data_IF_056637056141
#
_entry.id   IF_056637056141
#
_cell.length_a   1.000
_cell.length_b   1.000
_cell.length_c   1.000
_cell.angle_alpha   90.00
_cell.angle_beta   90.00
_cell.angle_gamma   90.00
#
_symmetry.space_group_name_H-M   'P 1'
#
loop_
_entity.id
_entity.type
_entity.pdbx_description
1 polymer ?
#
# COMPACT_ATOMS: atom_id res chain seq x y z
N UNK A 1 -17.14 21.46 -23.23
CA UNK A 1 -16.22 21.47 -21.32
C UNK A 1 -14.94 21.65 -21.32
N UNK A 2 -14.11 22.32 -22.18
CA UNK A 2 -12.85 22.63 -21.94
C UNK A 2 -12.06 23.70 -21.61
N UNK A 3 -12.56 24.41 -21.12
CA UNK A 3 -12.14 25.69 -20.47
C UNK A 3 -11.90 25.67 -19.15
N UNK A 4 -12.87 25.18 -18.17
CA UNK A 4 -12.99 25.01 -16.52
C UNK A 4 -12.19 23.75 -16.39
N UNK A 5 -11.06 23.31 -17.10
CA UNK A 5 -10.14 21.67 -16.93
C UNK A 5 -9.51 22.59 -15.85
N UNK A 6 -9.18 22.79 -14.56
CA UNK A 6 -8.05 22.83 -13.61
C UNK A 6 -8.08 21.87 -13.06
N UNK A 7 -6.80 21.32 -12.78
CA UNK A 7 -6.98 19.59 -11.44
C UNK A 7 -6.67 20.78 -9.68
N UNK A 8 -7.30 19.67 -9.06
CA UNK A 8 -7.13 19.86 -7.75
C UNK A 8 -5.28 20.25 -7.45
N UNK A 9 -4.97 19.73 -7.97
CA UNK A 9 -3.14 19.66 -7.83
C UNK A 9 -2.74 21.42 -8.22
N UNK A 10 -3.68 21.87 -8.96
CA UNK A 10 -3.03 23.33 -9.50
C UNK A 10 -3.39 24.27 -8.26
N UNK A 11 -4.00 24.35 -6.99
CA UNK A 11 -4.37 24.83 -5.96
C UNK A 11 -3.83 24.86 -4.82
N UNK A 12 -3.10 25.75 -4.22
CA UNK A 12 -2.41 25.13 -2.81
C UNK A 12 -3.46 24.80 -1.90
N UNK A 13 -4.75 25.09 -1.36
CA UNK A 13 -5.38 24.85 -0.79
C UNK A 13 -6.89 24.09 -1.42
N UNK A 14 -7.00 23.11 -0.52
CA UNK A 14 -8.36 22.30 -0.75
C UNK A 14 -9.88 23.04 -0.89
N UNK A 15 -9.90 24.57 0.37
CA UNK A 15 -11.14 25.13 -0.36
C UNK A 15 -10.80 26.32 -1.38
N UNK A 16 -9.50 26.89 -1.99
CA UNK A 16 -9.62 27.34 -3.49
C UNK A 16 -10.04 25.92 -4.33
N UNK A 17 -9.97 24.87 -4.41
CA UNK A 17 -10.28 24.33 -5.44
C UNK A 17 -11.92 23.70 -4.89
N UNK A 18 -12.32 23.78 -3.78
CA UNK A 18 -13.73 23.30 -3.49
C UNK A 18 -14.83 24.76 -3.95
N UNK A 19 -14.10 25.57 -3.59
CA UNK A 19 -15.02 27.26 -4.01
C UNK A 19 -14.59 27.38 -5.97
N UNK A 20 -13.58 27.08 -6.23
CA UNK A 20 -13.71 27.00 -7.99
C UNK A 20 -14.86 26.23 -8.45
N UNK A 21 -14.86 24.57 -7.84
CA UNK A 21 -15.77 23.67 -8.48
C UNK A 21 -17.23 24.12 -8.17
N UNK A 22 -17.39 24.73 -6.95
CA UNK A 22 -18.83 25.86 -7.06
C UNK A 22 -19.26 26.81 -7.88
N UNK A 23 -18.12 27.61 -8.35
CA UNK A 23 -17.95 28.27 -9.02
C UNK A 23 -18.85 27.47 -10.47
N UNK A 24 -17.88 26.69 -11.03
CA UNK A 24 -18.10 25.98 -12.17
C UNK A 24 -19.51 25.72 -12.39
N UNK A 25 -20.19 24.81 -10.72
CA UNK A 25 -21.14 24.10 -10.75
C UNK A 25 -22.38 25.73 -11.35
N UNK A 26 -21.80 26.73 -10.72
CA UNK A 26 -23.04 28.09 -10.52
C UNK A 26 -23.00 28.48 -12.00
N UNK A 27 -21.74 28.48 -13.18
CA UNK A 27 -21.81 28.86 -14.41
C UNK A 27 -22.20 27.99 -15.35
N UNK A 28 -22.42 26.50 -15.18
CA UNK A 28 -23.15 25.56 -15.60
C UNK A 28 -24.51 25.42 -15.67
N UNK A 29 -24.94 25.81 -13.89
CA UNK A 29 -26.09 25.93 -13.63
C UNK A 29 -26.77 27.44 -14.30
N UNK A 30 -26.37 28.57 -14.59
CA UNK A 30 -26.50 29.34 -15.31
C UNK A 30 -26.93 29.25 -16.35
N UNK A 31 -25.73 28.16 -17.58
CA UNK A 31 -26.24 28.29 -18.59
C UNK A 31 -26.91 26.76 -19.24
N UNK A 32 -27.24 26.56 -18.38
CA UNK A 32 -28.41 25.04 -18.27
C UNK A 32 -29.43 25.62 -17.68
N UNK A 33 -30.21 26.44 -17.04
CA UNK A 33 -31.18 27.27 -16.85
C UNK A 33 -31.67 28.87 -17.53
N UNK A 34 -30.67 29.00 -18.61
CA UNK A 34 -30.63 29.96 -19.44
C UNK A 34 -30.88 31.08 -18.44
N UNK A 35 -30.09 31.47 -17.07
CA UNK A 35 -30.30 32.33 -16.34
C UNK A 35 -28.91 33.25 -16.41
N UNK A 36 -28.36 34.44 -16.78
CA UNK A 36 -28.27 35.28 -16.52
C UNK A 36 -26.69 34.89 -17.86
N UNK A 37 -27.10 34.36 -19.28
CA UNK A 37 -26.37 33.96 -19.61
C UNK A 37 -25.62 35.10 -20.96
N UNK A 38 -25.76 36.22 -20.93
CA UNK A 38 -24.65 37.50 -21.22
C UNK A 38 -23.88 37.44 -20.25
N UNK A 39 -23.44 37.18 -19.00
CA UNK A 39 -22.74 37.56 -18.57
C UNK A 39 -22.09 36.62 -18.05
N UNK A 40 -22.18 35.34 -17.98
CA UNK A 40 -21.42 34.13 -17.84
C UNK A 40 -20.65 33.73 -19.00
N UNK A 41 -21.18 34.28 -20.12
CA UNK A 41 -20.39 34.23 -21.29
C UNK A 41 -19.24 34.98 -21.41
N UNK A 42 -19.48 36.33 -20.83
CA UNK A 42 -18.25 36.95 -20.98
C UNK A 42 -17.20 36.97 -19.50
N UNK A 43 -17.98 36.28 -18.69
CA UNK A 43 -17.11 35.89 -17.25
C UNK A 43 -16.00 34.63 -18.18
N UNK A 44 -16.45 33.78 -19.02
CA UNK A 44 -15.87 32.31 -19.67
C UNK A 44 -14.77 32.88 -20.57
N UNK A 45 -15.31 34.22 -21.37
CA UNK A 45 -14.43 34.67 -21.99
C UNK A 45 -13.16 35.65 -22.09
N UNK A 46 -13.30 35.77 -20.67
CA UNK A 46 -12.33 36.62 -19.98
C UNK A 46 -11.34 35.70 -19.42
N UNK A 47 -11.73 34.90 -18.61
CA UNK A 47 -11.04 33.29 -18.30
C UNK A 47 -10.35 32.78 -19.10
N UNK A 48 -11.26 32.49 -20.44
CA UNK A 48 -10.42 31.88 -21.46
C UNK A 48 -9.26 32.36 -21.73
N UNK A 49 -9.37 33.71 -22.25
CA UNK A 49 -7.89 34.47 -22.43
C UNK A 49 -7.09 34.66 -21.64
N UNK A 50 -7.71 34.80 -19.91
CA UNK A 50 -6.37 34.65 -19.08
C UNK A 50 -5.73 32.86 -18.61
N UNK A 51 -6.03 32.54 -19.35
CA UNK A 51 -5.83 31.11 -18.70
C UNK A 51 -5.78 29.97 -19.90
N UNK A 52 -5.20 30.54 -21.27
CA UNK A 52 -5.36 30.03 -22.46
C UNK A 52 -4.38 28.85 -21.94
N UNK A 53 -3.05 28.92 -21.60
CA UNK A 53 -1.99 28.42 -21.28
C UNK A 53 -2.31 26.94 -20.47
N UNK A 54 -2.48 27.18 -19.60
CA UNK A 54 -3.20 26.33 -18.48
C UNK A 54 -4.10 25.42 -19.25
N UNK A 55 -5.17 26.14 -19.84
CA UNK A 55 -6.00 24.89 -20.38
C UNK A 55 -5.66 24.01 -21.62
N UNK A 56 -4.37 24.47 -22.13
CA UNK A 56 -3.63 23.85 -23.31
C UNK A 56 -3.03 22.65 -22.47
N UNK A 57 -2.26 23.28 -21.56
CA UNK A 57 -1.19 22.14 -20.74
C UNK A 57 -2.12 21.08 -19.85
N UNK A 58 -3.31 21.27 -19.80
CA UNK A 58 -4.36 20.92 -18.88
C UNK A 58 -5.06 19.34 -20.06
N UNK A 59 -5.51 20.33 -21.32
CA UNK A 59 -5.55 19.26 -22.54
C UNK A 59 -4.57 18.36 -23.05
N UNK A 60 -3.34 18.72 -23.27
CA UNK A 60 -2.10 17.66 -23.65
C UNK A 60 -2.19 16.85 -22.73
N UNK A 61 -1.94 16.74 -21.31
CA UNK A 61 -2.06 16.08 -20.40
C UNK A 61 -3.15 15.29 -20.37
N UNK A 62 -4.09 15.11 -20.55
CA UNK A 62 -5.53 14.30 -20.53
C UNK A 62 -5.57 13.69 -21.51
N UNK A 63 -4.90 13.77 -22.93
CA UNK A 63 -4.35 13.40 -24.27
C UNK A 63 -3.74 12.39 -24.00
N UNK A 64 -2.59 13.11 -23.23
CA UNK A 64 -1.53 11.76 -23.13
C UNK A 64 -1.59 10.56 -21.90
N UNK A 65 -2.57 11.20 -20.94
CA UNK A 65 -3.54 9.79 -20.02
C UNK A 65 -4.13 8.78 -20.36
N UNK A 66 -5.14 9.89 -21.38
CA UNK A 66 -5.82 9.11 -22.16
C UNK A 66 -5.25 8.06 -23.33
N UNK A 67 -3.96 8.66 -23.95
CA UNK A 67 -3.29 7.51 -24.74
C UNK A 67 -2.69 6.39 -23.85
N UNK A 68 -1.91 6.98 -22.90
CA UNK A 68 -1.14 5.96 -21.95
C UNK A 68 -2.08 4.78 -21.58
N UNK A 69 -3.29 4.96 -21.44
CA UNK A 69 -4.60 4.11 -20.79
C UNK A 69 -5.16 3.81 -22.00
N UNK A 70 -5.28 3.89 -23.19
CA UNK A 70 -5.58 3.51 -24.41
C UNK A 70 -4.45 2.10 -24.67
N UNK A 71 -2.69 2.42 -24.33
CA UNK A 71 -1.81 1.83 -24.87
C UNK A 71 -1.75 0.87 -24.17
N UNK A 72 -1.89 0.58 -22.58
CA UNK A 72 -2.06 -0.33 -21.73
C UNK A 72 -3.61 -1.54 -21.85
N UNK A 73 -4.65 -0.97 -22.43
CA UNK A 73 -5.70 -1.75 -22.44
C UNK A 73 -5.07 -2.72 -23.81
N UNK A 74 -4.80 -2.09 -24.38
CA UNK A 74 -4.16 -2.78 -25.55
C UNK A 74 -2.92 -3.92 -25.93
N UNK A 75 -2.03 -3.35 -24.87
CA UNK A 75 -1.01 -4.49 -24.38
C UNK A 75 -1.56 -5.67 -23.54
N UNK A 76 -2.61 -5.24 -22.54
CA UNK A 76 -3.13 -6.21 -22.20
C UNK A 76 -3.64 -7.28 -22.65
N UNK A 77 -4.63 -6.60 -23.67
CA UNK A 77 -5.65 -7.70 -24.79
C UNK A 77 -4.61 -8.30 -25.57
N UNK A 78 -3.52 -8.25 -26.21
CA UNK A 78 -2.27 -8.84 -26.71
C UNK A 78 -1.81 -9.91 -26.01
N UNK A 79 -1.62 -9.60 -24.93
CA UNK A 79 -0.94 -10.32 -24.06
C UNK A 79 -2.26 -11.63 -23.44
N UNK A 80 -3.06 -11.61 -23.39
CA UNK A 80 -4.49 -12.29 -22.93
C UNK A 80 -4.43 -13.40 -24.35
N UNK A 81 -4.51 -12.58 -25.90
CA UNK A 81 -4.21 -13.06 -26.66
C UNK A 81 -3.26 -14.15 -27.14
N UNK A 82 -1.75 -13.76 -27.00
CA UNK A 82 -1.24 -14.35 -26.51
C UNK A 82 -1.32 -15.85 -25.82
N UNK A 83 -1.35 -15.44 -24.54
CA UNK A 83 -1.88 -16.59 -23.33
C UNK A 83 -2.91 -17.35 -24.26
N UNK A 84 -3.71 -17.40 -24.70
CA UNK A 84 -4.82 -18.18 -25.30
C UNK A 84 -4.60 -19.11 -26.50
N UNK A 85 -3.64 -18.41 -27.44
CA UNK A 85 -2.59 -18.84 -28.56
C UNK A 85 -1.82 -19.92 -27.94
N UNK A 86 -0.76 -19.60 -27.24
CA UNK A 86 0.10 -20.53 -26.41
C UNK A 86 -0.77 -21.23 -25.98
N UNK A 87 -1.97 -21.30 -25.09
CA UNK A 87 -2.27 -22.52 -24.29
C UNK A 87 -2.90 -23.63 -25.52
N UNK A 88 -3.46 -22.94 -26.70
CA UNK A 88 -4.24 -23.60 -27.67
C UNK A 88 -2.89 -24.54 -28.56
N UNK A 89 -1.48 -23.84 -28.76
CA UNK A 89 -0.47 -24.61 -29.13
C UNK A 89 -0.14 -26.16 -28.42
N UNK A 90 -0.01 -25.15 -26.72
CA UNK A 90 0.45 -26.49 -26.39
C UNK A 90 -0.10 -27.88 -26.28
N UNK A 91 -1.90 -28.01 -26.21
CA UNK A 91 -3.13 -29.04 -26.14
C UNK A 91 -2.26 -29.47 -27.63
N UNK A 92 -2.40 -28.71 -28.37
CA UNK A 92 -2.42 -29.16 -29.96
C UNK A 92 -0.82 -29.99 -29.93
N UNK A 93 -0.11 -29.73 -29.47
CA UNK A 93 1.37 -30.09 -29.11
C UNK A 93 1.65 -31.06 -28.47
N UNK A 94 0.69 -30.97 -27.29
CA UNK A 94 0.49 -32.29 -26.28
C UNK A 94 -0.13 -33.86 -26.93
N UNK A 95 -1.37 -33.34 -27.88
CA UNK A 95 -2.19 -34.01 -28.84
C UNK A 95 -1.36 -34.94 -29.76
N UNK A 96 -0.31 -34.35 -30.84
CA UNK A 96 0.44 -34.74 -31.61
C UNK A 96 1.47 -35.50 -31.23
N UNK A 97 1.98 -35.27 -29.73
CA UNK A 97 2.96 -35.96 -29.50
C UNK A 97 2.27 -37.31 -28.99
N UNK A 98 0.78 -37.35 -28.35
CA UNK A 98 0.51 -38.72 -27.94
C UNK A 98 -0.05 -39.23 -28.69
N UNK A 99 -0.21 -38.71 -30.29
CA UNK A 99 -0.45 -39.55 -31.54
C UNK A 99 0.97 -40.12 -32.25
N UNK A 100 2.07 -39.18 -32.20
CA UNK A 100 3.45 -39.63 -32.95
C UNK A 100 3.89 -40.62 -31.73
N UNK A 101 3.99 -40.91 -30.90
CA UNK A 101 4.22 -41.68 -29.53
C UNK A 101 3.33 -43.26 -29.20
N UNK A 102 2.30 -42.93 -29.81
CA UNK A 102 1.34 -44.35 -30.57
C UNK A 102 2.16 -44.82 -31.51
N UNK A 103 1.59 -43.71 -32.94
CA UNK A 103 2.35 -44.75 -34.10
C UNK A 103 3.87 -45.09 -33.81
N UNK A 104 4.80 -44.31 -33.43
CA UNK A 104 5.91 -45.22 -33.06
C UNK A 104 6.07 -46.85 -32.57
N UNK A 105 4.90 -46.34 -31.95
CA UNK A 105 5.03 -47.89 -30.55
C UNK A 105 4.21 -48.97 -31.76
N UNK A 106 3.22 -48.45 -32.69
CA UNK A 106 2.75 -49.64 -33.79
C UNK A 106 3.62 -49.78 -34.51
N UNK A 107 4.73 -48.68 -35.23
CA UNK A 107 5.07 -49.31 -36.18
C UNK A 107 6.48 -50.30 -35.53
N UNK A 108 6.64 -50.09 -34.45
CA UNK A 108 7.52 -50.98 -34.09
C UNK A 108 7.41 -52.34 -33.50
N UNK A 109 6.04 -52.38 -33.09
CA UNK A 109 5.23 -53.92 -32.94
C UNK A 109 5.01 -54.53 -34.71
N UNK A 110 4.98 -53.38 -35.29
CA UNK A 110 4.59 -54.40 -36.55
C UNK A 110 5.70 -54.70 -37.48
N UNK A 111 7.40 -54.21 -37.18
CA UNK A 111 8.49 -54.88 -37.57
C UNK A 111 8.86 -55.73 -36.85
N UNK A 112 8.99 -56.34 -35.48
CA UNK A 112 9.21 -56.58 -34.33
C UNK A 112 8.58 -57.94 -34.22
N UNK A 113 9.44 -58.94 -33.91
CA UNK A 113 9.10 -60.53 -33.73
C UNK A 113 8.13 -60.19 -32.39
N UNK A 114 7.21 -61.68 -32.46
CA UNK A 114 6.16 -62.34 -31.46
C UNK A 114 6.42 -61.76 -30.00
N UNK A 115 8.13 -62.53 -29.84
CA UNK A 115 8.77 -62.31 -28.79
C UNK A 115 8.84 -61.18 -28.05
N UNK A 116 9.24 -59.98 -29.13
CA UNK A 116 9.56 -58.73 -28.82
C UNK A 116 8.18 -57.52 -28.46
N UNK A 117 7.50 -58.28 -28.90
CA UNK A 117 6.40 -57.37 -28.72
C UNK A 117 5.81 -57.53 -26.89
N UNK A 118 6.32 -58.42 -26.42
CA UNK A 118 6.33 -57.91 -24.99
C UNK A 118 7.14 -57.09 -24.34
N UNK A 119 8.28 -57.49 -24.64
CA UNK A 119 9.37 -56.40 -24.14
C UNK A 119 9.22 -54.62 -24.64
N UNK A 120 8.50 -55.04 -26.11
CA UNK A 120 7.95 -53.58 -26.65
C UNK A 120 6.88 -52.46 -25.26
N UNK A 121 6.10 -53.74 -24.77
CA UNK A 121 5.12 -53.26 -23.97
C UNK A 121 5.15 -53.05 -22.22
N UNK A 122 6.31 -53.32 -22.33
CA UNK A 122 6.95 -53.36 -20.89
C UNK A 122 7.64 -51.83 -20.79
N UNK A 123 8.62 -51.55 -22.35
CA UNK A 123 9.42 -50.69 -22.43
C UNK A 123 8.04 -49.52 -22.74
N UNK A 124 7.18 -49.52 -22.83
CA UNK A 124 6.11 -48.34 -23.98
C UNK A 124 5.23 -48.02 -22.04
N UNK A 125 5.01 -49.19 -21.36
CA UNK A 125 4.68 -48.79 -20.24
C UNK A 125 5.80 -48.17 -19.24
N UNK A 126 6.94 -48.58 -19.05
CA UNK A 126 8.18 -47.73 -18.42
C UNK A 126 8.30 -46.53 -18.86
N UNK A 127 8.12 -46.17 -20.32
CA UNK A 127 8.80 -44.60 -21.01
C UNK A 127 7.49 -43.91 -20.71
N UNK A 128 6.01 -44.08 -20.57
CA UNK A 128 4.97 -43.33 -20.48
C UNK A 128 4.86 -43.39 -19.10
N UNK A 129 5.65 -43.63 -18.18
CA UNK A 129 5.62 -43.66 -16.25
C UNK A 129 6.89 -42.56 -16.38
N UNK A 130 7.72 -42.57 -16.71
CA UNK A 130 8.99 -42.11 -16.85
C UNK A 130 8.79 -40.54 -17.91
N UNK A 131 7.88 -40.55 -18.57
CA UNK A 131 7.41 -39.05 -19.11
C UNK A 131 6.53 -38.44 -18.68
N UNK A 132 5.51 -39.28 -17.22
CA UNK A 132 4.97 -38.77 -16.09
C UNK A 132 5.31 -38.12 -15.20
N UNK A 133 6.41 -38.80 -14.73
CA UNK A 133 7.39 -38.46 -13.75
C UNK A 133 8.57 -37.43 -14.32
N UNK A 134 9.10 -37.19 -15.47
CA UNK A 134 9.36 -36.21 -15.62
C UNK A 134 8.44 -35.06 -15.82
N UNK A 135 7.92 -34.75 -16.57
CA UNK A 135 6.81 -33.88 -16.73
C UNK A 135 6.58 -33.58 -15.07
N UNK A 136 5.97 -34.23 -14.37
CA UNK A 136 5.82 -33.57 -12.92
C UNK A 136 7.28 -32.49 -12.56
N UNK A 137 8.59 -33.70 -12.65
CA UNK A 137 9.46 -32.60 -12.08
C UNK A 137 9.75 -31.32 -12.66
N UNK A 138 9.58 -31.64 -14.01
CA UNK A 138 9.62 -29.96 -15.23
C UNK A 138 8.99 -29.05 -14.94
N UNK A 139 7.30 -29.70 -14.12
CA UNK A 139 6.59 -28.60 -14.07
C UNK A 139 6.81 -28.05 -12.47
N UNK A 140 7.15 -28.54 -11.83
CA UNK A 140 7.74 -28.28 -10.22
C UNK A 140 8.91 -27.28 -10.43
N UNK A 141 9.71 -27.29 -11.45
CA UNK A 141 10.84 -26.33 -11.59
C UNK A 141 10.51 -25.43 -12.81
N UNK A 142 9.42 -25.26 -13.86
CA UNK A 142 8.96 -24.19 -14.15
C UNK A 142 8.17 -23.16 -13.11
N UNK A 143 7.16 -23.62 -12.28
CA UNK A 143 6.77 -23.55 -11.31
C UNK A 143 7.36 -22.26 -10.30
N UNK A 144 8.61 -23.01 -9.80
CA UNK A 144 9.68 -22.81 -9.09
C UNK A 144 10.49 -21.47 -9.70
N UNK A 145 10.88 -21.71 -11.02
CA UNK A 145 10.86 -20.85 -11.66
C UNK A 145 10.47 -19.63 -12.03
N UNK A 146 8.85 -19.37 -12.08
CA UNK A 146 8.24 -17.98 -12.38
C UNK A 146 8.12 -17.71 -10.87
N UNK A 147 7.77 -18.18 -9.93
CA UNK A 147 8.09 -17.73 -8.91
C UNK A 147 9.28 -16.95 -8.56
N UNK A 148 10.25 -17.91 -8.61
CA UNK A 148 11.73 -16.73 -8.20
C UNK A 148 11.41 -15.20 -9.16
N UNK A 149 11.10 -15.78 -10.69
CA UNK A 149 10.48 -14.23 -11.47
C UNK A 149 9.98 -13.24 -10.69
N UNK A 150 8.96 -13.32 -10.15
CA UNK A 150 7.91 -12.61 -9.86
C UNK A 150 8.54 -12.24 -8.42
N UNK A 151 9.29 -12.67 -7.83
CA UNK A 151 9.90 -12.38 -6.26
C UNK A 151 11.40 -11.37 -6.98
N UNK A 152 11.62 -11.51 -7.46
CA UNK A 152 12.97 -10.91 -8.11
C UNK A 152 12.48 -9.67 -9.23
N UNK A 153 10.95 -9.36 -9.54
CA UNK A 153 10.62 -8.00 -10.52
C UNK A 153 10.18 -7.32 -9.09
N UNK A 154 9.47 -7.90 -8.07
CA UNK A 154 9.02 -6.89 -6.58
C UNK A 154 10.32 -6.22 -5.68
N UNK A 155 11.58 -6.49 -6.70
CA UNK A 155 12.55 -6.23 -5.57
C UNK A 155 13.54 -5.16 -7.11
N UNK A 156 12.76 -4.60 -7.49
CA UNK A 156 13.47 -3.84 -8.89
C UNK A 156 12.61 -2.05 -8.74
N UNK A 157 11.75 -2.07 -7.82
CA UNK A 157 11.12 -0.69 -8.11
C UNK A 157 12.20 0.39 -7.04
N UNK A 158 13.31 0.27 -7.84
CA UNK A 158 14.20 1.68 -7.52
C UNK A 158 14.98 1.95 -9.00
N UNK A 159 14.46 3.30 -8.96
CA UNK A 159 14.94 4.26 -10.12
C UNK A 159 16.23 4.21 -9.95
N UNK A 160 17.41 4.48 -11.43
CA UNK A 160 18.28 5.38 -11.07
C UNK A 160 18.56 6.86 -11.45
N UNK A 161 18.99 8.04 -10.71
CA UNK A 161 18.76 9.52 -11.33
C UNK A 161 19.83 9.64 -12.40
N UNK A 162 20.01 10.33 -13.07
CA UNK A 162 21.05 11.43 -14.11
C UNK A 162 21.06 12.47 -13.42
N UNK A 163 22.08 13.23 -13.58
CA UNK A 163 22.79 14.57 -12.90
C UNK A 163 22.75 16.10 -14.03
N UNK A 164 22.63 16.58 -13.87
CA UNK A 164 22.68 18.18 -14.43
C UNK A 164 22.15 19.13 -13.85
N UNK A 165 22.64 20.24 -13.66
CA UNK A 165 22.17 21.47 -13.11
C UNK A 165 21.87 22.80 -13.65
N UNK A 166 21.06 23.65 -13.18
CA UNK A 166 20.63 25.14 -13.43
C UNK A 166 20.32 25.95 -12.32
N UNK A 167 21.03 26.66 -11.83
CA UNK A 167 20.30 28.30 -11.02
C UNK A 167 19.66 29.48 -12.85
N UNK A 168 18.62 29.95 -12.08
CA UNK A 168 18.96 31.45 -11.96
C UNK A 168 17.68 31.90 -11.15
N UNK A 169 17.74 32.60 -10.29
CA UNK A 169 17.83 34.32 -10.31
C UNK A 169 16.46 34.95 -9.58
N UNK A 170 16.51 35.82 -8.27
CA UNK A 170 15.90 36.32 -7.68
C UNK A 170 14.77 37.44 -8.37
N UNK A 171 14.22 38.04 -8.56
CA UNK A 171 13.39 39.30 -9.02
C UNK A 171 11.84 39.47 -8.13
N UNK A 172 11.45 40.89 -7.61
CA UNK A 172 10.23 40.31 -7.19
C UNK A 172 9.10 40.77 -7.77
N UNK A 173 7.95 39.61 -7.62
CA UNK A 173 7.08 39.97 -8.09
C UNK A 173 5.68 39.73 -7.26
N UNK A 174 4.70 40.63 -7.96
CA UNK A 174 3.95 41.25 -6.99
C UNK A 174 2.68 39.87 -6.51
N UNK A 175 2.51 38.94 -6.68
CA UNK A 175 1.95 37.99 -5.84
C UNK A 175 2.48 37.44 -4.73
N UNK A 176 1.84 37.56 -3.76
CA UNK A 176 1.90 36.96 -2.46
C UNK A 176 1.11 35.55 -2.79
N UNK A 177 2.11 34.85 -2.01
CA UNK A 177 1.67 32.84 -2.01
C UNK A 177 2.31 31.81 -3.12
N UNK A 178 2.99 32.51 -3.83
CA UNK A 178 3.43 31.29 -5.08
C UNK A 178 4.37 30.75 -4.54
N UNK A 179 4.16 29.16 -4.19
CA UNK A 179 5.26 28.36 -3.26
C UNK A 179 6.47 28.37 -3.96
N UNK A 180 7.26 28.48 -3.48
CA UNK A 180 9.04 28.22 -4.09
C UNK A 180 8.61 26.38 -3.82
N UNK A 181 9.20 25.81 -5.03
CA UNK A 181 9.45 24.16 -5.14
C UNK A 181 10.04 23.84 -4.09
N UNK A 182 9.45 23.52 -3.07
CA UNK A 182 10.27 22.35 -1.71
C UNK A 182 10.91 21.31 -2.39
N UNK A 183 12.27 21.38 -2.61
CA UNK A 183 13.11 19.96 -2.92
C UNK A 183 12.71 18.80 -1.67
N UNK A 184 12.67 17.64 -1.82
CA UNK A 184 12.61 17.00 -0.81
C UNK A 184 13.34 16.70 0.23
N UNK A 185 13.10 16.93 1.35
CA UNK A 185 14.25 16.60 2.64
C UNK A 185 15.33 15.91 2.31
N UNK A 186 16.64 15.94 2.18
CA UNK A 186 17.39 14.84 1.95
C UNK A 186 17.11 14.04 3.36
N UNK A 187 17.39 12.44 2.46
CA UNK A 187 17.05 11.17 3.65
C UNK A 187 18.07 11.62 4.84
N UNK A 188 17.26 11.58 6.07
CA UNK A 188 18.02 11.76 7.50
C UNK A 188 19.35 11.08 7.19
N UNK A 189 20.44 11.63 7.76
CA UNK A 189 21.75 10.73 8.27
C UNK A 189 21.37 9.57 9.42
N UNK A 190 21.70 7.96 8.00
CA UNK A 190 21.20 6.86 8.66
C UNK A 190 21.52 6.70 10.04
N UNK A 191 20.81 6.61 11.18
CA UNK A 191 20.75 6.68 12.93
C UNK A 191 21.33 4.88 13.24
N UNK A 192 22.03 4.89 13.58
CA UNK A 192 22.49 3.14 13.77
C UNK A 192 21.37 2.57 15.22
N UNK A 193 20.72 3.62 15.47
CA UNK A 193 19.93 3.13 16.82
C UNK A 193 18.70 3.09 16.59
N UNK A 194 18.53 3.72 15.04
CA UNK A 194 16.58 3.80 14.24
C UNK A 194 15.94 4.73 15.35
N UNK A 195 16.66 6.11 15.56
CA UNK A 195 16.00 6.39 16.96
C UNK A 195 15.76 6.66 18.09
N UNK A 196 17.13 5.54 18.96
CA UNK A 196 17.00 5.46 20.15
C UNK A 196 16.73 6.49 20.82
N UNK A 197 17.13 7.96 20.58
CA UNK A 197 17.40 8.81 21.34
C UNK A 197 15.64 9.44 21.76
N UNK A 198 14.79 8.88 20.72
CA UNK A 198 13.29 9.11 21.05
C UNK A 198 12.74 8.40 21.95
N UNK A 199 13.60 7.15 22.16
CA UNK A 199 12.58 6.09 23.54
C UNK A 199 13.15 6.52 24.61
N UNK A 200 14.15 7.24 24.93
CA UNK A 200 14.60 8.29 25.82
C UNK A 200 13.67 9.49 26.26
N UNK A 201 13.45 10.43 25.18
CA UNK A 201 12.31 11.24 25.01
C UNK A 201 10.95 10.70 25.67
N UNK A 202 10.22 11.37 26.65
CA UNK A 202 9.10 10.85 27.08
C UNK A 202 7.94 11.96 26.40
N UNK A 203 6.91 11.65 26.01
CA UNK A 203 5.96 12.76 24.91
C UNK A 203 5.50 13.42 25.53
N UNK A 204 5.25 13.55 26.85
CA UNK A 204 4.33 14.04 27.78
C UNK A 204 5.05 14.93 29.44
N UNK A 205 6.28 14.35 29.50
CA UNK A 205 6.71 15.22 30.43
C UNK A 205 8.55 15.12 30.13
N UNK A 206 9.45 16.19 30.39
CA UNK A 206 10.57 16.52 30.80
C UNK A 206 11.04 15.95 32.14
N UNK A 207 11.65 14.86 31.84
CA UNK A 207 12.41 14.68 33.44
C UNK A 207 13.87 15.58 33.52
N UNK A 208 13.42 16.29 35.02
CA UNK A 208 14.90 17.02 35.71
C UNK A 208 15.99 16.37 36.12
N UNK A 209 17.37 16.75 36.12
CA UNK A 209 17.65 15.89 37.29
C UNK A 209 17.75 15.99 38.86
N UNK A 210 17.01 16.92 39.23
CA UNK A 210 16.41 17.61 40.55
C UNK A 210 15.58 17.87 40.75
N UNK A 211 14.38 17.68 41.60
CA UNK A 211 13.18 18.16 42.01
C UNK A 211 13.44 18.26 43.56
N UNK A 212 13.09 19.26 43.71
CA UNK A 212 13.03 19.70 45.66
C UNK A 212 11.94 18.58 46.20
N UNK A 213 12.53 17.57 46.71
CA UNK A 213 11.74 17.19 47.92
C UNK A 213 12.25 16.90 49.35
N UNK A 214 11.61 17.62 50.38
CA UNK A 214 12.01 17.34 51.86
C UNK A 214 12.30 15.54 52.14
N UNK A 215 11.56 14.61 51.45
CA UNK A 215 11.64 13.16 51.34
C UNK A 215 12.74 12.55 50.67
N UNK A 216 13.22 13.28 49.30
CA UNK A 216 14.22 12.65 48.80
C UNK A 216 16.15 13.28 48.65
N UNK A 217 15.64 14.47 49.19
CA UNK A 217 16.87 15.05 49.18
C UNK A 217 18.32 14.54 51.11
N UNK A 218 17.55 13.69 51.30
CA UNK A 218 18.34 13.19 52.31
C UNK A 218 18.78 11.72 51.93
N UNK A 219 18.56 11.15 50.87
CA UNK A 219 18.48 10.12 50.24
C UNK A 219 19.69 9.87 49.27
N UNK A 220 19.56 11.14 48.58
CA UNK A 220 20.63 11.15 47.59
C UNK A 220 21.51 11.63 47.82
N UNK A 221 22.28 11.49 49.66
CA UNK A 221 23.75 11.84 49.92
C UNK A 221 24.03 10.69 50.46
N UNK A 222 22.86 9.70 50.49
CA UNK A 222 22.92 8.33 51.79
C UNK A 222 23.62 7.44 50.81
N UNK A 223 24.83 6.93 50.59
CA UNK A 223 25.79 6.21 50.07
C UNK A 223 25.08 5.10 50.53
N UNK A 224 24.44 4.44 51.90
CA UNK A 224 24.15 3.24 51.23
C UNK A 224 22.85 2.88 50.51
N UNK A 225 22.06 3.40 50.02
CA UNK A 225 20.93 3.39 49.15
C UNK A 225 21.57 3.84 47.62
N UNK A 226 22.19 4.91 47.77
CA UNK A 226 23.20 4.22 46.75
C UNK A 226 24.40 3.31 46.21
N UNK A 227 24.69 2.66 47.04
CA UNK A 227 25.20 1.54 46.73
C UNK A 227 24.41 0.25 46.70
N UNK A 228 23.21 0.22 47.10
CA UNK A 228 21.77 -0.63 46.85
C UNK A 228 21.50 -0.30 45.15
N UNK A 229 21.78 0.38 44.51
CA UNK A 229 21.35 0.31 43.05
C UNK A 229 20.32 1.48 43.06
N UNK A 230 19.21 2.30 44.30
CA UNK A 230 18.46 2.96 43.63
C UNK A 230 19.00 4.45 42.89
N UNK A 231 18.46 4.51 41.84
CA UNK A 231 18.59 5.29 41.33
C UNK A 231 17.35 6.28 41.55
N UNK A 232 17.70 7.81 42.03
CA UNK A 232 16.71 8.82 42.10
C UNK A 232 15.85 9.30 40.20
N UNK A 233 16.47 9.09 39.60
CA UNK A 233 15.83 9.51 37.81
C UNK A 233 14.86 8.58 37.58
N UNK A 234 15.03 7.16 38.14
CA UNK A 234 14.03 6.38 38.04
C UNK A 234 12.44 6.50 38.72
N UNK A 235 13.04 6.76 39.87
CA UNK A 235 11.86 7.29 41.02
C UNK A 235 10.90 8.57 40.77
N UNK A 236 12.00 9.67 40.14
CA UNK A 236 10.88 10.94 39.25
C UNK A 236 10.39 10.49 38.36
N UNK A 237 10.88 9.46 37.26
CA UNK A 237 9.96 9.09 36.07
C UNK A 237 9.01 8.22 36.30
N UNK A 238 8.64 7.43 37.12
CA UNK A 238 7.98 6.49 37.90
C UNK A 238 6.72 7.69 38.47
N UNK A 239 7.30 8.62 39.36
CA UNK A 239 6.18 8.90 39.71
C UNK A 239 5.47 10.40 39.00
N UNK A 240 6.53 11.02 37.93
CA UNK A 240 5.91 11.94 37.00
C UNK A 240 4.85 11.06 35.89
N UNK A 241 5.43 9.99 35.65
CA UNK A 241 4.65 8.65 34.77
C UNK A 241 3.00 8.32 35.83
N UNK A 242 3.24 8.11 36.89
CA UNK A 242 2.13 7.78 37.56
C UNK A 242 0.78 9.18 37.51
N UNK A 243 1.73 10.18 38.37
CA UNK A 243 0.55 11.59 38.01
C UNK A 243 0.07 11.99 36.66
N UNK A 244 1.08 11.40 35.66
CA UNK A 244 0.43 12.18 34.20
C UNK A 244 -0.37 11.27 33.60
N UNK A 245 0.03 9.90 33.60
CA UNK A 245 -0.52 8.83 32.82
C UNK A 245 -1.90 8.15 33.95
N UNK A 246 -1.93 8.48 35.29
CA UNK A 246 -2.23 7.37 35.86
C UNK A 246 -2.12 6.42 35.74
N UNK A 247 -3.34 5.66 36.34
CA UNK A 247 -3.58 3.72 36.13
C UNK A 247 -2.92 3.18 34.76
N UNK A 248 -2.67 4.18 33.50
CA UNK A 248 -3.27 3.36 32.28
C UNK A 248 -4.51 2.44 32.21
N UNK A 249 -5.46 3.27 32.75
CA UNK A 249 -6.99 2.83 32.62
C UNK A 249 -7.72 3.41 32.03
N UNK A 250 -8.00 3.29 30.76
CA UNK A 250 -9.10 4.66 30.23
C UNK A 250 -10.54 3.87 30.48
N UNK A 251 -11.08 4.15 31.31
CA UNK A 251 -12.26 3.64 31.58
C UNK A 251 -13.61 3.70 30.40
N UNK A 252 -13.34 4.64 29.51
CA UNK A 252 -13.84 4.87 28.79
C UNK A 252 -14.05 3.81 27.31
N UNK A 253 -12.75 3.28 27.54
CA UNK A 253 -12.45 1.99 26.00
C UNK A 253 -12.52 1.26 26.48
N UNK A 254 -12.88 0.68 28.49
CA UNK A 254 -13.44 -0.25 29.02
C UNK A 254 -14.80 -0.55 28.67
N UNK A 255 -15.33 0.45 29.16
CA UNK A 255 -16.72 0.78 28.92
C UNK A 255 -17.43 0.37 27.26
N UNK A 256 -16.72 1.38 26.73
CA UNK A 256 -17.15 0.81 25.11
C UNK A 256 -16.90 -0.10 24.83
N UNK A 257 -15.98 -1.33 25.05
CA UNK A 257 -15.95 -2.64 25.20
C UNK A 257 -16.79 -3.59 25.65
N UNK A 258 -17.23 -3.13 26.86
CA UNK A 258 -18.01 -3.81 27.67
C UNK A 258 -19.88 -3.71 27.34
N UNK A 259 -20.19 -2.44 26.27
CA UNK A 259 -21.63 -1.92 25.78
C UNK A 259 -20.95 -1.46 24.48
N UNK A 260 -20.98 -2.40 23.81
CA UNK A 260 -20.77 -2.39 22.44
C UNK A 260 -21.89 -1.81 21.67
N UNK A 261 -22.05 -0.63 21.43
CA UNK A 261 -23.51 0.48 21.04
C UNK A 261 -23.75 -0.33 19.74
N UNK A 262 -25.56 -0.60 20.14
CA UNK A 262 -26.03 -1.65 18.82
C UNK A 262 -26.64 -0.44 17.75
N UNK A 263 -25.69 -1.23 16.61
CA UNK A 263 -26.01 -0.03 15.60
C UNK A 263 -27.27 0.75 15.30
N UNK A 264 -26.98 1.94 15.49
CA UNK A 264 -27.64 3.04 14.59
C UNK A 264 -26.50 4.08 13.55
N UNK A 265 -27.05 3.88 12.71
CA UNK A 265 -26.37 4.09 11.75
C UNK A 265 -26.41 5.94 11.86
N UNK A 266 -25.16 6.59 12.09
CA UNK A 266 -24.87 7.60 11.88
C UNK A 266 -23.45 8.17 11.66
N UNK A 267 -23.22 8.46 9.77
CA UNK A 267 -22.19 8.24 9.53
C UNK A 267 -21.65 9.37 9.47
N UNK A 268 -21.07 10.21 10.72
CA UNK A 268 -20.62 11.55 10.75
C UNK A 268 -19.36 11.53 11.72
N UNK A 269 -18.73 10.81 12.23
CA UNK A 269 -17.84 11.02 13.04
C UNK A 269 -16.32 9.92 12.63
N UNK A 270 -16.35 10.34 11.58
CA UNK A 270 -15.50 9.18 11.03
C UNK A 270 -13.64 10.07 10.39
N UNK A 271 -13.68 11.14 11.50
CA UNK A 271 -12.83 12.24 10.85
C UNK A 271 -11.86 12.82 12.42
N UNK A 272 -11.91 11.97 13.26
CA UNK A 272 -10.88 12.23 14.17
C UNK A 272 -10.24 10.77 15.32
N UNK A 273 -9.55 9.85 14.41
CA UNK A 273 -8.60 9.30 14.70
C UNK A 273 -7.95 8.61 13.87
N UNK A 274 -6.63 9.70 13.72
CA UNK A 274 -5.29 9.18 13.19
C UNK A 274 -4.23 9.85 13.96
N UNK A 275 -4.18 9.02 14.86
CA UNK A 275 -2.63 8.86 15.78
C UNK A 275 -2.70 8.00 16.69
N UNK A 276 -2.94 6.59 16.64
CA UNK A 276 -2.66 5.08 17.24
C UNK A 276 -2.59 4.10 16.81
N UNK A 277 -1.48 3.93 15.88
CA UNK A 277 -1.49 3.07 14.93
C UNK A 277 0.20 2.88 15.18
N UNK A 278 0.88 2.43 15.72
CA UNK A 278 2.23 1.57 15.46
C UNK A 278 2.33 1.19 17.03
N UNK A 279 2.61 -0.23 16.93
CA UNK A 279 3.10 -1.50 17.69
C UNK A 279 1.57 -2.13 18.38
N UNK A 280 1.63 -3.18 18.14
CA UNK A 280 2.33 -4.42 17.63
C UNK A 280 2.64 -5.85 17.21
N UNK A 281 3.18 -6.25 17.17
CA UNK A 281 3.46 -7.77 16.14
C UNK A 281 3.30 -8.77 17.25
N UNK A 282 2.38 -9.78 16.69
CA UNK A 282 2.57 -11.14 16.69
C UNK A 282 3.16 -12.27 17.59
N UNK A 283 2.04 -12.69 18.55
CA UNK A 283 2.50 -14.34 18.66
C UNK A 283 1.35 -14.74 19.12
N UNK A 284 0.64 -15.66 18.60
CA UNK A 284 1.12 -17.20 18.76
C UNK A 284 0.65 -17.92 20.22
N UNK A 285 0.39 -18.73 20.68
CA UNK A 285 -0.47 -19.77 20.15
C UNK A 285 -1.44 -20.86 21.30
N UNK A 286 -2.39 -21.38 21.22
CA UNK A 286 -2.57 -22.64 21.95
C UNK A 286 -3.71 -22.33 23.15
N UNK A 287 -5.11 -22.82 23.21
CA UNK A 287 -4.97 -24.09 24.38
C UNK A 287 -6.32 -24.14 25.02
N UNK A 288 -7.67 -24.61 24.15
CA UNK A 288 -7.82 -26.07 24.69
C UNK A 288 -8.87 -25.79 25.79
N UNK A 289 -10.36 -26.69 25.66
CA UNK A 289 -11.15 -27.43 26.50
C UNK A 289 -12.23 -26.46 26.83
N UNK A 290 -13.76 -26.61 27.25
CA UNK A 290 -14.52 -28.05 26.68
C UNK A 290 -16.02 -27.32 27.22
N UNK A 291 -16.85 -27.89 27.02
CA UNK A 291 -18.67 -27.52 26.55
C UNK A 291 -19.28 -27.19 27.93
N UNK A 292 -20.10 -26.66 28.23
CA UNK A 292 -21.02 -26.78 29.54
C UNK A 292 -22.63 -26.59 28.63
N UNK A 293 -23.18 -28.29 29.30
CA UNK A 293 -24.35 -28.70 29.15
C UNK A 293 -25.22 -27.95 29.75
N UNK A 294 -26.47 -27.22 28.90
CA UNK A 294 -27.41 -26.41 29.79
C UNK A 294 -28.70 -27.39 29.69
N UNK A 295 -29.09 -28.30 30.55
CA UNK A 295 -29.94 -28.77 30.70
C UNK A 295 -31.02 -28.00 31.37
N UNK A 296 -32.92 -28.45 30.96
CA UNK A 296 -33.24 -27.86 31.81
C UNK A 296 -33.38 -26.33 31.13
N UNK A 297 -35.31 -25.67 30.68
CA UNK A 297 -35.97 -26.68 31.37
C UNK A 297 -37.70 -26.27 29.96
N UNK A 298 -38.45 -26.79 29.71
CA UNK A 298 -39.78 -27.05 30.32
C UNK A 298 -41.04 -26.50 29.74
N UNK A 299 -41.73 -27.21 29.49
CA UNK A 299 -42.53 -27.00 28.09
C UNK A 299 -42.42 -27.43 26.65
#
# INVERSE_FOLDING_TARGET
MGILNRREEEFDNKRAWDDFLEQREEIISNLVYGTDVAKTEAQLAEYASQHASSIRHNKNLESEESAALLEQQTLEQQALRQRREAAKQDYDNERRAKLAGREDIITRLATGSTKDAEAIAREAKRGSLLKKSSARRSEEERIKRKQAALLAESGKTGAPTPPGAAKPSTGPSLIKGLRKIKTPEPEKPYDPFAGGSSLMNRDYYTLQDYYPSPYLDPIRDDVRVLAGGYDLKDYYARSLFEAFAGLGCFIEDEISARNPPSATLDASSLLSNKNSAVATGKAAEAAVSKPAVSSGDVF
#
